data_IF_380330558312
#
_entry.id   IF_380330558312
#
_cell.length_a   1.000
_cell.length_b   1.000
_cell.length_c   1.000
_cell.angle_alpha   90.00
_cell.angle_beta   90.00
_cell.angle_gamma   90.00
#
_symmetry.space_group_name_H-M   'P 1'
#
loop_
_entity.id
_entity.type
_entity.pdbx_description
1 polymer ?
#
# COMPACT_ATOMS: atom_id res chain seq x y z
N UNK A 1 -12.93 -3.80 16.87
CA UNK A 1 -13.59 -3.63 15.83
C UNK A 1 -14.10 -4.54 15.63
N UNK A 2 -15.73 -3.97 14.97
CA UNK A 2 -16.51 -4.97 14.69
C UNK A 2 -17.37 -4.81 13.26
N UNK A 3 -17.65 -5.80 12.68
CA UNK A 3 -18.03 -5.59 11.07
C UNK A 3 -19.61 -6.53 11.59
N UNK A 4 -20.57 -6.12 11.01
CA UNK A 4 -21.75 -6.71 10.41
C UNK A 4 -22.09 -6.69 9.29
N UNK A 5 -22.35 -8.16 8.48
CA UNK A 5 -22.36 -8.22 7.30
C UNK A 5 -24.14 -8.39 7.11
N UNK A 6 -25.22 -7.54 6.85
CA UNK A 6 -26.54 -8.12 5.98
C UNK A 6 -26.80 -8.13 5.02
N UNK A 7 -27.19 -9.25 4.51
CA UNK A 7 -27.85 -9.35 3.35
C UNK A 7 -29.25 -9.84 3.14
N UNK A 8 -30.16 -9.06 2.70
CA UNK A 8 -31.70 -9.20 2.51
C UNK A 8 -31.88 -8.99 3.79
N UNK A 9 -31.95 -8.09 4.45
CA UNK A 9 -32.28 -8.49 5.92
C UNK A 9 -32.02 -8.43 7.28
N UNK A 10 -30.99 -9.69 6.89
CA UNK A 10 -30.97 -11.12 7.69
C UNK A 10 -29.27 -10.62 7.63
N UNK A 11 -28.82 -10.93 9.24
CA UNK A 11 -27.45 -11.00 9.63
C UNK A 11 -26.71 -11.97 9.33
N UNK A 12 -25.89 -11.92 8.29
CA UNK A 12 -25.30 -13.41 7.51
C UNK A 12 -23.82 -13.23 8.29
N UNK A 13 -23.09 -12.99 8.84
CA UNK A 13 -21.56 -12.79 9.65
C UNK A 13 -21.44 -11.51 10.69
N UNK A 14 -20.67 -11.89 11.74
CA UNK A 14 -20.61 -10.80 13.00
C UNK A 14 -18.90 -11.13 12.89
N UNK A 15 -18.19 -10.17 13.15
CA UNK A 15 -16.84 -10.44 12.69
C UNK A 15 -16.42 -9.17 13.84
N UNK A 16 -15.74 -9.87 15.45
CA UNK A 16 -15.08 -8.70 15.87
C UNK A 16 -13.51 -9.13 15.93
N UNK A 17 -12.88 -7.99 16.08
CA UNK A 17 -11.50 -8.39 15.77
C UNK A 17 -11.18 -7.09 17.13
N UNK A 18 -10.07 -8.07 18.17
CA UNK A 18 -8.98 -7.63 18.97
C UNK A 18 -7.91 -6.83 18.55
N UNK A 19 -7.35 -5.93 18.92
CA UNK A 19 -6.32 -5.07 18.93
C UNK A 19 -5.47 -4.89 20.24
N UNK A 20 -4.06 -5.43 19.83
CA UNK A 20 -2.96 -4.93 21.41
C UNK A 20 -2.26 -3.62 21.12
N UNK A 21 -2.59 -2.54 21.40
CA UNK A 21 -1.30 -1.90 21.70
C UNK A 21 -0.36 -1.61 22.83
N UNK A 22 0.42 -0.94 21.98
CA UNK A 22 1.72 -0.12 23.73
C UNK A 22 1.07 1.08 24.52
N UNK A 23 0.48 1.76 24.08
CA UNK A 23 -0.04 3.12 24.11
C UNK A 23 -0.73 3.39 25.23
N UNK A 24 -0.63 4.02 25.96
CA UNK A 24 -1.86 4.36 26.98
C UNK A 24 -3.10 5.09 27.08
N UNK A 25 -3.87 4.05 28.11
CA UNK A 25 -5.15 4.23 27.45
C UNK A 25 -5.91 5.63 27.95
N UNK A 26 -4.66 6.15 29.07
CA UNK A 26 -5.23 7.70 29.16
C UNK A 26 -5.19 9.04 28.10
N UNK A 27 -4.45 8.58 27.20
CA UNK A 27 -3.46 9.15 25.98
C UNK A 27 -4.46 9.07 24.74
N UNK A 28 -5.04 8.03 24.58
CA UNK A 28 -5.87 8.03 23.11
C UNK A 28 -7.06 7.26 23.76
N UNK A 29 -7.87 8.16 22.41
CA UNK A 29 -9.42 7.95 22.86
C UNK A 29 -9.66 6.27 21.79
N UNK A 30 -10.75 5.71 21.87
CA UNK A 30 -11.09 4.28 21.31
C UNK A 30 -11.63 5.00 19.55
N UNK A 31 -11.77 6.36 19.48
CA UNK A 31 -11.89 6.51 18.10
C UNK A 31 -10.68 6.64 17.03
N UNK A 32 -9.54 7.60 17.80
CA UNK A 32 -8.38 7.61 17.35
C UNK A 32 -7.54 6.06 17.22
N UNK A 33 -8.03 5.16 18.39
CA UNK A 33 -7.10 3.98 17.43
C UNK A 33 -8.00 2.66 16.59
N UNK A 34 -8.99 3.20 16.35
CA UNK A 34 -9.99 2.87 15.37
C UNK A 34 -9.74 3.15 14.36
N UNK A 35 -9.20 4.69 14.10
CA UNK A 35 -8.81 5.28 13.05
C UNK A 35 -7.48 4.86 12.74
N UNK A 36 -6.59 4.63 13.88
CA UNK A 36 -4.99 4.22 12.88
C UNK A 36 -5.31 3.04 12.59
N UNK A 37 -6.10 1.74 13.00
CA UNK A 37 -6.10 0.40 13.06
C UNK A 37 -6.79 0.46 11.46
N UNK A 38 -7.86 1.02 11.19
CA UNK A 38 -8.14 1.66 9.62
C UNK A 38 -7.35 1.91 9.03
N UNK A 39 -6.54 2.89 9.48
CA UNK A 39 -5.34 3.75 8.67
C UNK A 39 -4.09 2.33 8.07
N UNK A 40 -4.09 1.48 8.95
CA UNK A 40 -3.28 0.27 8.52
C UNK A 40 -2.96 -0.46 7.69
N UNK A 41 -4.63 -0.41 7.41
CA UNK A 41 -4.71 -0.81 5.53
C UNK A 41 -3.96 -0.54 4.61
N UNK A 42 -3.68 0.63 4.24
CA UNK A 42 -3.22 1.28 3.85
C UNK A 42 -1.59 0.79 3.41
N UNK A 43 -1.23 -0.03 4.24
CA UNK A 43 -0.24 -0.92 4.03
C UNK A 43 -0.79 -1.57 2.89
N UNK A 44 -1.26 -2.90 2.73
CA UNK A 44 -1.66 -3.57 2.16
C UNK A 44 -2.59 -2.97 0.98
N UNK A 45 -2.77 -1.96 0.90
CA UNK A 45 -4.05 -1.69 -0.19
C UNK A 45 -3.23 -0.99 -1.27
N UNK A 46 -2.10 -0.15 -0.80
CA UNK A 46 -1.08 0.93 -1.49
C UNK A 46 0.12 0.65 -1.48
N UNK A 47 0.59 -0.73 -0.65
CA UNK A 47 2.13 -1.66 -1.05
C UNK A 47 1.76 -2.77 -1.62
N UNK A 48 1.45 -3.63 -0.94
CA UNK A 48 1.13 -4.76 -1.27
C UNK A 48 0.29 -5.07 -2.76
N UNK A 49 -0.56 -4.70 -2.53
CA UNK A 49 -1.97 -4.79 -3.49
C UNK A 49 -1.32 -3.88 -4.91
N UNK A 50 -0.33 -3.24 -5.19
CA UNK A 50 0.03 -2.65 -6.17
C UNK A 50 1.06 -3.57 -7.05
N UNK A 51 1.96 -4.24 -5.85
CA UNK A 51 3.27 -4.83 -6.47
C UNK A 51 2.69 -6.67 -6.68
N UNK A 52 1.54 -7.09 -5.66
CA UNK A 52 1.39 -8.07 -6.18
C UNK A 52 0.41 -8.21 -7.44
N UNK A 53 -0.78 -7.27 -7.58
CA UNK A 53 -1.34 -7.03 -8.41
C UNK A 53 -0.98 -6.80 -10.15
N UNK A 54 -0.45 -5.13 -9.91
CA UNK A 54 -0.24 -4.16 -11.29
C UNK A 54 1.45 -4.84 -11.70
N UNK A 55 2.27 -4.95 -10.57
CA UNK A 55 4.12 -5.82 -11.04
C UNK A 55 3.92 -7.63 -10.84
N UNK A 56 2.88 -8.31 -10.42
CA UNK A 56 2.65 -8.90 -10.85
C UNK A 56 3.84 -9.98 -10.00
N UNK A 57 4.19 -9.39 -8.55
CA UNK A 57 5.06 -9.81 -7.83
C UNK A 57 5.52 -11.43 -7.68
N UNK A 58 3.87 -11.36 -7.36
CA UNK A 58 4.18 -13.32 -6.70
C UNK A 58 4.29 -14.35 -7.81
N UNK A 59 4.06 -13.59 -8.90
CA UNK A 59 4.58 -14.59 -10.35
C UNK A 59 6.10 -14.89 -10.66
N UNK A 60 6.66 -13.70 -10.03
CA UNK A 60 8.26 -13.58 -10.12
C UNK A 60 8.88 -15.08 -9.44
N UNK A 61 9.29 -16.08 -10.08
CA UNK A 61 9.67 -17.15 -9.10
C UNK A 61 11.39 -16.76 -9.60
N UNK A 62 11.56 -16.35 -8.29
CA UNK A 62 12.93 -15.57 -8.10
C UNK A 62 13.96 -16.74 -7.04
N UNK A 63 14.95 -17.75 -8.18
CA UNK A 63 15.77 -19.20 -7.68
C UNK A 63 16.90 -18.91 -6.78
N UNK A 64 17.24 -17.44 -6.74
CA UNK A 64 18.63 -17.47 -5.86
C UNK A 64 18.16 -16.65 -4.37
N UNK A 65 18.97 -17.66 -4.02
CA UNK A 65 18.49 -16.99 -2.17
C UNK A 65 19.00 -15.56 -2.18
N UNK A 66 18.07 -14.43 -1.00
CA UNK A 66 18.24 -13.02 -1.32
C UNK A 66 17.73 -12.40 -2.46
N UNK A 67 17.82 -13.33 -3.47
CA UNK A 67 17.32 -11.85 -4.74
C UNK A 67 15.46 -11.89 -4.70
N UNK A 68 14.74 -12.27 -3.97
CA UNK A 68 13.53 -11.85 -3.54
C UNK A 68 13.39 -10.61 -2.47
N UNK A 69 13.72 -10.78 -1.59
CA UNK A 69 14.61 -10.05 -0.58
C UNK A 69 14.80 -8.41 -1.24
N UNK A 70 16.00 -8.36 -2.26
CA UNK A 70 16.36 -7.44 -3.21
C UNK A 70 15.20 -6.59 -4.21
N UNK A 71 14.95 -7.70 -4.84
CA UNK A 71 13.36 -7.31 -5.59
C UNK A 71 12.35 -6.57 -4.78
N UNK A 72 11.98 -7.24 -3.65
CA UNK A 72 10.78 -6.66 -2.88
C UNK A 72 11.69 -5.36 -2.39
N UNK A 73 12.25 -4.90 -1.81
CA UNK A 73 13.26 -3.54 -1.91
C UNK A 73 13.34 -2.64 -2.68
N UNK A 74 13.49 -3.26 -4.17
CA UNK A 74 13.31 -2.27 -5.08
C UNK A 74 12.75 -1.94 -5.95
N UNK A 75 11.67 -2.56 -5.55
CA UNK A 75 9.76 -2.52 -5.95
C UNK A 75 9.50 -1.20 -4.97
N UNK A 76 9.34 -2.22 -3.85
CA UNK A 76 8.93 -1.06 -3.02
C UNK A 76 9.65 0.68 -2.74
N UNK A 77 11.24 0.72 -3.56
CA UNK A 77 11.35 1.94 -3.29
C UNK A 77 10.86 2.90 -4.78
N UNK A 78 10.74 2.01 -5.86
CA UNK A 78 10.23 2.48 -6.99
C UNK A 78 8.76 3.05 -6.69
N UNK A 79 8.31 2.25 -5.57
CA UNK A 79 6.44 2.56 -6.02
C UNK A 79 6.55 3.93 -5.00
N UNK A 80 7.29 4.17 -3.83
CA UNK A 80 7.56 5.32 -2.95
C UNK A 80 7.81 6.16 -3.96
N UNK A 81 8.69 6.11 -4.56
CA UNK A 81 9.57 7.25 -5.36
C UNK A 81 8.21 7.87 -6.38
N UNK A 82 7.46 6.61 -7.53
CA UNK A 82 6.23 6.94 -8.01
C UNK A 82 5.34 7.71 -7.63
N UNK A 83 4.77 7.40 -5.86
CA UNK A 83 3.98 7.74 -5.33
C UNK A 83 4.18 9.56 -4.89
N UNK A 84 5.49 9.61 -4.35
CA UNK A 84 6.14 10.87 -4.48
C UNK A 84 5.90 12.01 -5.61
N UNK A 85 5.74 11.84 -6.30
CA UNK A 85 6.37 12.70 -7.44
C UNK A 85 4.68 12.65 -8.32
N UNK A 86 3.73 11.43 -8.13
CA UNK A 86 2.58 11.07 -8.82
C UNK A 86 1.61 12.27 -7.55
N UNK A 87 2.30 12.71 -6.37
CA UNK A 87 1.37 13.59 -5.63
C UNK A 87 1.22 14.71 -6.53
N UNK A 88 2.27 15.48 -7.22
CA UNK A 88 2.10 16.66 -8.00
C UNK A 88 1.52 16.55 -8.91
N UNK A 89 1.09 15.53 -9.47
CA UNK A 89 0.37 15.16 -11.08
C UNK A 89 -0.98 14.83 -10.68
N UNK A 90 -2.10 15.39 -11.59
CA UNK A 90 -3.55 14.86 -11.91
C UNK A 90 -3.37 13.74 -12.32
N UNK A 91 -2.51 12.89 -12.59
CA UNK A 91 -2.29 11.41 -12.58
C UNK A 91 -2.78 10.04 -12.04
N UNK A 92 -3.57 8.79 -12.11
CA UNK A 92 -3.66 7.86 -11.69
C UNK A 92 -2.12 7.23 -11.65
N UNK A 93 -1.66 6.73 -10.44
CA UNK A 93 -0.61 6.10 -9.82
C UNK A 93 -0.03 5.27 -11.29
N UNK A 94 -0.45 4.23 -11.49
CA UNK A 94 -0.43 2.92 -12.48
C UNK A 94 0.25 4.30 -13.85
N UNK A 95 -0.45 4.63 -14.26
CA UNK A 95 -0.11 6.20 -15.48
C UNK A 95 1.03 6.48 -15.51
N UNK A 96 1.27 6.67 -14.27
CA UNK A 96 2.76 7.64 -14.08
C UNK A 96 4.01 6.65 -13.90
N UNK A 97 3.80 5.49 -13.51
CA UNK A 97 4.77 4.21 -13.26
C UNK A 97 4.99 3.43 -15.04
N UNK A 98 3.85 3.19 -15.43
CA UNK A 98 4.08 3.35 -16.98
C UNK A 98 4.63 4.63 -17.70
N UNK A 99 4.20 5.97 -17.75
CA UNK A 99 4.90 6.89 -18.25
C UNK A 99 6.75 6.62 -17.98
N UNK A 100 6.96 6.71 -16.76
CA UNK A 100 8.38 6.50 -16.55
C UNK A 100 9.10 5.16 -17.17
N UNK A 101 8.37 4.18 -16.78
CA UNK A 101 9.29 3.12 -17.94
C UNK A 101 9.35 3.24 -18.81
N UNK A 102 8.15 3.94 -19.79
CA UNK A 102 8.41 3.87 -20.71
C UNK A 102 9.43 5.28 -21.57
N UNK A 103 9.27 6.41 -20.41
CA UNK A 103 10.61 7.51 -20.82
C UNK A 103 10.93 7.81 -19.30
N UNK A 104 12.21 7.39 -18.55
CA UNK A 104 12.87 7.35 -17.79
C UNK A 104 13.30 8.82 -17.69
N UNK A 105 13.36 10.04 -18.74
CA UNK A 105 13.80 10.90 -18.92
C UNK A 105 12.39 12.05 -18.44
N UNK A 106 11.50 11.34 -18.16
CA UNK A 106 10.42 12.66 -17.24
C UNK A 106 10.63 11.95 -15.44
N UNK A 107 10.92 11.10 -15.25
CA UNK A 107 11.21 10.49 -13.83
C UNK A 107 12.29 11.45 -13.17
N UNK A 108 13.65 11.59 -14.19
CA UNK A 108 14.62 11.85 -13.71
C UNK A 108 14.78 13.68 -13.82
N UNK A 109 13.77 14.34 -14.81
CA UNK A 109 13.96 15.92 -14.92
C UNK A 109 12.71 15.81 -13.58
N UNK A 110 11.97 15.11 -13.25
CA UNK A 110 11.15 15.36 -11.64
C UNK A 110 12.06 14.99 -10.07
N UNK A 111 13.43 14.39 -10.38
CA UNK A 111 14.62 14.28 -9.57
C UNK A 111 15.30 15.44 -9.93
N UNK A 112 15.08 16.71 -10.67
CA UNK A 112 15.90 17.74 -10.48
C UNK A 112 17.18 17.63 -11.33
N UNK A 113 17.41 16.30 -12.33
CA UNK A 113 18.26 15.68 -13.08
C UNK A 113 17.70 16.48 -14.44
N UNK A 114 19.11 16.79 -15.43
CA UNK A 114 19.12 17.51 -16.58
C UNK A 114 19.30 16.02 -17.60
#
# INVERSE_FOLDING_TARGET
MERVVVERGTETLRDVRYFVSSLDAETVTPQQLLGWVRGHWSVENNLHFVKDRWWDEDRHYLRRPGLAERMATLTSCALAFVQLVAQTADRGLRRQADLFAWRPQTALHQLGFK
#
